data_IF_662548229233
#
_entry.id   IF_662548229233
#
_cell.length_a   1.000
_cell.length_b   1.000
_cell.length_c   1.000
_cell.angle_alpha   90.00
_cell.angle_beta   90.00
_cell.angle_gamma   90.00
#
_symmetry.space_group_name_H-M   'P 1'
#
loop_
_entity.id
_entity.type
_entity.pdbx_description
1 polymer ?
#
# COMPACT_ATOMS: atom_id res chain seq x y z
N UNK A 1 15.81 -20.54 22.39
CA UNK A 1 17.10 -20.49 21.79
C UNK A 1 18.08 -20.14 23.65
N UNK A 2 19.23 -20.63 23.65
CA UNK A 2 20.12 -20.66 24.98
C UNK A 2 21.39 -20.79 24.14
N UNK A 3 22.41 -19.65 24.63
CA UNK A 3 24.16 -19.93 24.34
C UNK A 3 24.60 -21.22 24.73
N UNK A 4 24.08 -21.29 25.95
CA UNK A 4 24.11 -23.24 26.25
C UNK A 4 24.52 -24.48 25.75
N UNK A 5 23.20 -24.10 24.96
CA UNK A 5 22.46 -25.07 24.04
C UNK A 5 23.29 -25.04 22.73
N UNK A 6 23.95 -24.41 22.46
CA UNK A 6 24.69 -24.07 20.76
C UNK A 6 23.19 -23.92 19.98
N UNK A 7 22.58 -23.91 20.56
CA UNK A 7 20.65 -23.84 19.31
C UNK A 7 20.75 -22.39 18.81
N UNK A 8 21.31 -21.05 19.25
CA UNK A 8 20.85 -19.72 18.46
C UNK A 8 21.37 -19.68 16.95
N UNK A 9 20.22 -18.47 16.57
CA UNK A 9 20.75 -18.43 15.09
C UNK A 9 21.43 -17.09 15.08
N UNK A 10 22.46 -16.95 14.49
CA UNK A 10 23.31 -15.87 14.33
C UNK A 10 23.01 -14.99 13.47
N UNK A 11 22.21 -13.40 14.08
CA UNK A 11 21.22 -12.66 13.47
C UNK A 11 22.25 -11.97 11.79
N UNK A 12 23.23 -11.59 12.28
CA UNK A 12 24.27 -10.82 11.49
C UNK A 12 24.46 -11.81 9.80
N UNK A 13 24.47 -13.33 10.18
CA UNK A 13 24.30 -13.91 8.96
C UNK A 13 22.78 -14.20 8.37
N UNK A 14 21.78 -13.97 8.88
CA UNK A 14 20.72 -14.25 8.46
C UNK A 14 20.09 -12.92 7.81
N UNK A 15 20.95 -11.74 8.12
CA UNK A 15 20.74 -10.38 7.35
C UNK A 15 21.66 -10.55 6.23
N UNK A 16 22.98 -11.51 6.02
CA UNK A 16 23.76 -11.09 5.31
C UNK A 16 23.19 -12.15 4.23
N UNK A 17 22.67 -13.34 4.26
CA UNK A 17 21.96 -14.17 3.69
C UNK A 17 20.33 -14.08 2.66
N UNK A 18 19.45 -12.95 3.89
CA UNK A 18 18.17 -12.35 2.80
C UNK A 18 18.02 -11.15 2.84
N UNK A 19 19.21 -10.20 3.42
CA UNK A 19 18.87 -8.73 3.57
C UNK A 19 17.95 -7.80 4.98
N UNK A 20 18.79 -6.96 5.18
CA UNK A 20 17.79 -6.65 6.55
C UNK A 20 16.26 -5.98 6.62
N UNK A 21 15.91 -5.87 5.58
CA UNK A 21 14.17 -5.86 5.25
C UNK A 21 13.27 -6.62 5.08
N UNK A 22 13.92 -7.75 4.34
CA UNK A 22 12.94 -9.01 4.78
C UNK A 22 13.07 -9.58 5.76
N UNK A 23 14.88 -9.71 7.11
CA UNK A 23 14.58 -10.04 8.10
C UNK A 23 13.49 -9.57 9.63
N UNK A 24 13.90 -8.15 9.23
CA UNK A 24 13.05 -7.35 10.05
C UNK A 24 11.53 -7.71 9.59
N UNK A 25 11.09 -7.16 8.87
CA UNK A 25 9.32 -7.72 8.58
C UNK A 25 9.32 -9.28 8.79
N UNK A 26 9.69 -10.23 8.28
CA UNK A 26 9.68 -11.55 9.41
C UNK A 26 9.81 -11.69 10.49
N UNK A 27 10.71 -10.58 11.13
CA UNK A 27 10.46 -11.00 13.21
C UNK A 27 9.37 -10.24 13.32
N UNK A 28 8.65 -8.93 12.57
CA UNK A 28 7.23 -8.57 13.15
C UNK A 28 5.99 -9.15 12.78
N UNK A 29 6.50 -9.37 11.38
CA UNK A 29 4.87 -11.19 11.15
C UNK A 29 4.51 -11.99 11.84
N UNK A 30 3.88 -12.07 11.64
CA UNK A 30 2.63 -13.86 11.78
C UNK A 30 2.86 -14.13 13.19
N UNK A 31 3.47 -13.34 14.03
CA UNK A 31 3.17 -13.77 15.82
C UNK A 31 3.47 -12.27 16.63
N UNK A 32 2.81 -12.45 17.24
CA UNK A 32 2.54 -11.27 18.60
C UNK A 32 4.31 -11.20 19.06
N UNK A 33 4.77 -10.38 19.87
CA UNK A 33 5.92 -10.22 20.69
C UNK A 33 6.09 -11.33 22.13
N UNK A 34 4.71 -11.90 22.45
CA UNK A 34 5.13 -12.75 23.54
C UNK A 34 4.42 -14.17 22.82
N UNK A 35 4.56 -14.90 21.99
CA UNK A 35 4.28 -15.93 21.33
C UNK A 35 5.10 -16.54 21.18
N UNK A 36 5.74 -17.77 21.58
CA UNK A 36 6.64 -18.57 20.56
C UNK A 36 6.52 -18.54 19.24
N UNK A 37 8.00 -18.50 18.55
CA UNK A 37 7.95 -18.99 17.35
C UNK A 37 9.38 -19.99 16.78
N UNK A 38 9.00 -21.01 16.41
CA UNK A 38 10.23 -22.08 15.83
C UNK A 38 11.08 -21.27 14.26
N UNK A 39 12.20 -21.10 14.69
CA UNK A 39 12.69 -20.66 13.48
C UNK A 39 13.12 -21.02 12.74
N UNK A 40 12.44 -21.38 11.45
CA UNK A 40 12.44 -22.20 10.29
C UNK A 40 12.91 -21.41 8.85
N UNK A 41 14.39 -20.77 8.86
CA UNK A 41 14.67 -19.97 7.74
C UNK A 41 13.59 -19.73 6.28
N UNK A 42 13.77 -20.74 5.73
CA UNK A 42 12.79 -21.23 4.67
C UNK A 42 11.42 -21.25 4.25
N UNK A 43 10.57 -21.50 5.15
CA UNK A 43 9.53 -21.30 6.10
C UNK A 43 8.80 -19.77 5.89
N UNK A 44 9.98 -19.53 7.22
CA UNK A 44 9.56 -18.26 8.28
C UNK A 44 9.62 -16.77 7.18
N UNK A 45 10.52 -16.96 5.99
CA UNK A 45 10.82 -16.00 5.40
C UNK A 45 10.31 -16.04 3.83
N UNK A 46 8.97 -17.08 3.45
CA UNK A 46 8.67 -17.47 2.43
C UNK A 46 7.72 -16.23 1.99
N UNK A 47 6.75 -16.10 2.58
CA UNK A 47 5.72 -15.42 3.05
C UNK A 47 5.70 -13.95 2.81
N UNK A 48 7.01 -13.56 3.55
CA UNK A 48 7.66 -11.67 3.54
C UNK A 48 8.23 -11.57 2.00
N UNK A 49 8.39 -12.46 2.02
CA UNK A 49 9.54 -12.46 0.89
C UNK A 49 8.82 -12.72 -0.72
N UNK A 50 7.78 -13.26 -0.92
CA UNK A 50 6.69 -13.07 -1.62
C UNK A 50 5.86 -11.73 -1.88
N UNK A 51 5.31 -11.48 -0.89
CA UNK A 51 4.83 -10.20 -0.49
C UNK A 51 5.69 -8.83 -1.02
N UNK A 52 6.40 -9.02 -0.73
CA UNK A 52 8.01 -7.77 -1.03
C UNK A 52 7.62 -8.09 -2.96
N UNK A 53 8.38 -9.25 -3.03
CA UNK A 53 8.01 -9.19 -4.76
C UNK A 53 6.89 -8.78 -5.28
N UNK A 54 5.82 -8.79 -4.77
CA UNK A 54 4.07 -8.65 -4.88
C UNK A 54 4.14 -6.62 -5.19
N UNK A 55 5.06 -6.40 -3.85
CA UNK A 55 4.62 -4.78 -3.82
C UNK A 55 5.36 -4.07 -4.91
N UNK A 56 6.71 -4.79 -4.97
CA UNK A 56 8.13 -4.61 -6.15
C UNK A 56 7.50 -4.09 -7.28
N UNK A 57 6.35 -5.05 -8.03
CA UNK A 57 5.86 -5.18 -8.77
C UNK A 57 4.68 -4.55 -9.39
N UNK A 58 4.18 -3.73 -8.68
CA UNK A 58 3.06 -3.06 -8.22
C UNK A 58 4.00 -1.29 -8.88
N UNK A 59 5.02 -1.64 -8.43
CA UNK A 59 5.62 -0.11 -8.29
C UNK A 59 6.16 -0.20 -10.38
N UNK A 60 6.85 -1.48 -10.72
CA UNK A 60 7.17 -1.67 -11.73
C UNK A 60 5.93 -1.50 -13.44
N UNK A 61 5.07 -2.14 -12.67
CA UNK A 61 3.64 -2.29 -13.24
C UNK A 61 3.40 -0.45 -13.61
N UNK A 62 3.57 0.15 -12.82
CA UNK A 62 3.43 1.90 -12.75
C UNK A 62 4.63 2.79 -13.56
N UNK A 63 5.78 2.19 -13.34
CA UNK A 63 6.83 2.71 -14.42
C UNK A 63 6.53 1.98 -15.90
N UNK A 64 6.22 0.73 -16.10
CA UNK A 64 6.30 0.60 -17.24
C UNK A 64 4.73 1.09 -18.01
N UNK A 65 3.67 1.33 -17.31
CA UNK A 65 2.73 1.62 -17.98
C UNK A 65 2.79 3.95 -18.07
N UNK A 66 3.61 4.55 -17.06
CA UNK A 66 4.25 5.59 -17.55
C UNK A 66 5.08 6.12 -19.03
N UNK A 67 5.76 4.82 -19.12
CA UNK A 67 6.33 5.11 -20.53
C UNK A 67 5.90 4.60 -21.50
N UNK A 68 4.40 3.84 -21.26
CA UNK A 68 3.68 3.65 -22.40
C UNK A 68 2.45 4.42 -22.63
N UNK A 69 2.22 4.80 -21.68
CA UNK A 69 0.86 5.80 -21.43
C UNK A 69 1.20 7.40 -22.34
N UNK A 70 0.00 7.61 -23.49
CA UNK A 70 0.33 8.69 -24.18
C UNK A 70 0.99 9.93 -23.69
N UNK A 71 1.98 10.69 -24.37
CA UNK A 71 3.18 11.60 -23.77
C UNK A 71 4.55 11.38 -23.94
N UNK A 72 4.83 10.09 -24.98
CA UNK A 72 6.28 10.10 -25.36
C UNK A 72 6.25 8.98 -26.88
N UNK A 73 5.16 8.70 -27.21
CA UNK A 73 5.06 7.74 -28.57
C UNK A 73 3.49 6.87 -28.60
N UNK A 74 3.31 7.35 -29.80
CA UNK A 74 1.76 7.06 -30.01
C UNK A 74 1.58 5.47 -30.08
N UNK A 75 0.30 5.02 -29.04
CA UNK A 75 -0.12 3.82 -28.54
C UNK A 75 -0.72 3.15 -27.52
N UNK A 76 -2.07 3.36 -28.01
CA UNK A 76 -3.11 2.62 -26.67
C UNK A 76 -3.71 3.69 -26.06
N UNK A 77 -5.22 3.61 -26.03
CA UNK A 77 -6.02 4.73 -25.55
C UNK A 77 -6.11 4.27 -24.36
N UNK A 78 -5.08 4.65 -23.36
CA UNK A 78 -5.34 4.53 -22.26
C UNK A 78 -4.42 5.76 -21.72
N UNK A 79 -4.92 6.89 -20.72
CA UNK A 79 -4.49 8.10 -20.19
C UNK A 79 -4.31 7.94 -18.88
N UNK A 80 -3.51 9.14 -18.27
CA UNK A 80 -3.01 9.18 -17.25
C UNK A 80 -4.89 9.94 -16.46
N UNK A 81 -4.91 9.73 -15.24
CA UNK A 81 -6.36 10.37 -14.35
C UNK A 81 -6.47 11.86 -14.68
N UNK A 82 -7.72 11.77 -15.66
CA UNK A 82 -8.31 13.59 -15.62
C UNK A 82 -8.28 13.93 -14.44
N UNK A 83 -8.07 15.43 -14.52
CA UNK A 83 -8.21 16.28 -13.72
C UNK A 83 -9.34 16.39 -12.72
N UNK A 84 -10.26 16.59 -13.69
CA UNK A 84 -12.28 16.41 -13.43
C UNK A 84 -12.22 15.63 -12.67
N UNK A 85 -11.32 14.49 -12.39
CA UNK A 85 -11.85 12.93 -11.95
C UNK A 85 -12.96 12.41 -12.13
N UNK A 86 -14.09 13.27 -12.74
CA UNK A 86 -14.86 12.44 -13.36
C UNK A 86 -15.40 10.64 -13.69
N UNK A 87 -14.04 10.43 -14.15
CA UNK A 87 -14.15 9.39 -14.86
C UNK A 87 -13.49 8.53 -14.02
N UNK A 88 -13.04 8.80 -12.95
CA UNK A 88 -12.43 7.87 -11.58
C UNK A 88 -13.27 6.59 -11.53
N UNK A 89 -13.04 5.13 -12.28
CA UNK A 89 -13.19 4.17 -11.94
C UNK A 89 -13.29 3.14 -10.64
N UNK A 90 -12.28 3.60 -9.75
CA UNK A 90 -12.33 3.14 -8.92
C UNK A 90 -13.23 3.96 -7.47
N UNK A 91 -13.56 5.11 -7.69
CA UNK A 91 -14.38 5.98 -6.85
C UNK A 91 -15.23 5.05 -6.87
N UNK A 92 -16.04 4.97 -8.29
CA UNK A 92 -17.53 4.17 -8.08
C UNK A 92 -17.13 2.36 -7.77
N UNK A 93 -16.12 1.55 -6.97
CA UNK A 93 -16.49 0.61 -7.14
C UNK A 93 -16.34 0.89 -5.55
N UNK A 94 -17.16 0.24 -4.74
CA UNK A 94 -17.85 1.02 -3.49
C UNK A 94 -17.05 -0.07 -2.57
N UNK A 95 -17.02 -1.25 -3.38
CA UNK A 95 -16.01 -2.36 -2.89
C UNK A 95 -14.45 -2.30 -2.48
N UNK A 96 -13.77 -1.22 -3.43
CA UNK A 96 -12.57 -0.78 -3.14
C UNK A 96 -12.52 0.04 -2.06
N UNK A 97 -13.38 1.30 -2.02
CA UNK A 97 -13.31 2.83 -1.67
C UNK A 97 -13.30 1.64 -0.11
N UNK A 98 -14.35 1.05 0.00
CA UNK A 98 -14.83 0.25 1.55
C UNK A 98 -13.49 -0.24 2.17
N UNK A 99 -13.05 -1.01 1.35
CA UNK A 99 -11.49 -2.00 1.65
C UNK A 99 -10.79 -1.46 2.02
N UNK A 100 -10.49 -0.23 0.87
CA UNK A 100 -9.38 -0.10 1.38
C UNK A 100 -9.60 1.46 2.70
N UNK A 101 -10.03 2.07 2.57
CA UNK A 101 -11.00 3.07 4.25
C UNK A 101 -10.79 2.20 5.24
N UNK A 102 -11.02 1.14 5.17
CA UNK A 102 -10.88 -0.61 6.00
C UNK A 102 -9.88 -0.47 6.39
N UNK A 103 -8.57 -1.05 5.42
CA UNK A 103 -7.43 -1.21 6.02
C UNK A 103 -6.73 0.63 6.36
N UNK A 104 -6.89 1.64 5.56
CA UNK A 104 -6.07 2.70 6.58
C UNK A 104 -6.64 2.94 7.86
N UNK A 105 -7.69 3.04 8.21
CA UNK A 105 -8.02 2.88 9.70
C UNK A 105 -7.32 1.68 10.77
N UNK A 106 -7.72 0.75 10.27
CA UNK A 106 -6.95 -0.53 10.67
C UNK A 106 -5.56 -0.46 11.14
N UNK A 107 -4.79 0.06 9.77
CA UNK A 107 -3.34 0.13 9.95
C UNK A 107 -3.14 1.50 10.96
N UNK A 108 -3.84 2.60 11.11
CA UNK A 108 -3.58 4.12 12.11
C UNK A 108 -3.92 3.61 13.00
N UNK A 109 -4.81 2.36 13.51
CA UNK A 109 -5.22 2.06 15.06
C UNK A 109 -4.12 1.11 15.37
N UNK A 110 -3.58 0.31 14.67
CA UNK A 110 -2.87 -0.37 15.08
C UNK A 110 -1.31 -0.31 15.38
N UNK A 111 -0.92 1.27 14.51
CA UNK A 111 0.23 2.06 14.85
C UNK A 111 -0.23 2.74 16.15
N UNK A 112 -1.30 3.36 16.70
CA UNK A 112 -1.13 4.39 17.39
C UNK A 112 -1.94 4.35 18.63
N UNK A 113 -2.67 2.79 18.63
CA UNK A 113 -3.22 2.05 19.76
C UNK A 113 -2.89 0.77 19.98
N UNK A 114 -3.28 0.10 19.40
CA UNK A 114 -3.04 -1.47 19.76
C UNK A 114 -1.01 -2.02 19.55
N UNK A 115 -0.33 -1.41 19.24
CA UNK A 115 0.68 -1.43 18.50
C UNK A 115 0.93 -3.23 17.81
N UNK A 116 0.03 -3.55 17.23
CA UNK A 116 -0.35 -5.23 17.10
C UNK A 116 0.70 -5.09 15.43
N UNK A 117 1.54 -5.20 15.68
CA UNK A 117 2.32 -4.46 14.30
C UNK A 117 2.32 -6.04 13.24
N UNK A 118 2.29 -7.05 13.58
CA UNK A 118 1.60 -8.43 12.34
C UNK A 118 0.38 -8.13 12.15
N UNK A 119 -0.37 -7.32 12.66
CA UNK A 119 -2.10 -6.88 12.15
C UNK A 119 -1.77 -6.00 11.11
N UNK A 120 -0.88 -5.05 11.59
CA UNK A 120 -0.82 -3.98 10.50
C UNK A 120 -0.32 -4.89 9.23
N UNK A 121 1.12 -5.68 8.96
CA UNK A 121 1.61 -6.35 7.84
C UNK A 121 0.82 -7.16 7.17
N UNK A 122 -0.72 -7.52 7.78
CA UNK A 122 -1.52 -8.14 7.39
C UNK A 122 -2.44 -7.50 6.35
N UNK A 123 -2.62 -6.48 7.36
CA UNK A 123 -3.50 -5.28 6.77
C UNK A 123 -2.76 -4.86 5.49
N UNK A 124 -1.59 -4.23 5.24
CA UNK A 124 -0.52 -3.96 4.28
C UNK A 124 -0.37 -5.36 3.10
N UNK A 125 -0.13 -6.01 3.35
CA UNK A 125 -1.12 -7.04 2.18
C UNK A 125 -1.90 -7.31 1.75
N UNK A 126 -3.01 -7.17 2.79
CA UNK A 126 -4.43 -6.79 1.96
C UNK A 126 -4.87 -5.74 0.98
N UNK A 127 -4.16 -4.44 1.27
CA UNK A 127 -3.78 -3.82 0.44
C UNK A 127 -3.06 -4.00 -1.13
N UNK A 128 -2.17 -4.58 -0.70
CA UNK A 128 -1.11 -5.29 -2.41
C UNK A 128 -1.86 -6.04 -3.18
N UNK A 129 -2.87 -6.77 -2.01
CA UNK A 129 -3.44 -7.85 -2.77
C UNK A 129 -4.98 -7.26 -3.48
N UNK A 130 -5.57 -5.82 -2.71
CA UNK A 130 -5.93 -5.17 -3.62
C UNK A 130 -5.62 -4.37 -5.00
N UNK A 131 -4.93 -3.79 -4.79
CA UNK A 131 -4.20 -3.00 -6.13
C UNK A 131 -3.89 -4.22 -7.05
N UNK A 132 -3.10 -5.36 -6.50
CA UNK A 132 -2.50 -6.33 -7.84
C UNK A 132 -4.25 -6.83 -8.70
N UNK A 133 -5.61 -6.68 -7.63
CA UNK A 133 -6.31 -7.22 -8.36
C UNK A 133 -6.75 -6.26 -9.29
N UNK A 134 -6.97 -4.75 -9.04
CA UNK A 134 -7.09 -3.88 -9.95
C UNK A 134 -5.96 -4.20 -11.14
N UNK A 135 -4.89 -4.19 -10.88
CA UNK A 135 -3.94 -3.60 -11.94
C UNK A 135 -4.17 -4.67 -13.07
N UNK A 136 -4.52 -5.94 -12.48
CA UNK A 136 -4.76 -7.57 -13.25
C UNK A 136 -6.19 -7.50 -14.17
N UNK A 137 -7.12 -6.58 -14.22
CA UNK A 137 -8.39 -6.20 -14.77
C UNK A 137 -8.15 -5.90 -15.94
N UNK A 138 -8.47 -6.88 -17.33
CA UNK A 138 -8.12 -6.33 -18.60
C UNK A 138 -8.94 -5.36 -18.95
N UNK A 139 -10.00 -4.59 -18.29
CA UNK A 139 -10.52 -3.97 -18.78
C UNK A 139 -10.24 -2.22 -18.84
N UNK A 140 -9.20 -2.08 -17.74
CA UNK A 140 -8.96 -0.43 -17.25
C UNK A 140 -7.39 -0.74 -16.47
N UNK A 141 -6.72 -0.20 -16.91
CA UNK A 141 -4.75 -0.34 -16.04
C UNK A 141 -5.46 0.85 -15.02
N UNK A 142 -5.04 -0.42 -13.59
CA UNK A 142 -4.82 0.72 -12.75
C UNK A 142 -4.41 2.03 -12.06
N UNK A 143 -3.40 2.49 -13.06
CA UNK A 143 -2.69 3.34 -12.72
C UNK A 143 -3.64 5.07 -13.60
N UNK A 144 -4.34 4.49 -14.03
CA UNK A 144 -5.43 5.61 -14.39
C UNK A 144 -6.49 5.62 -13.86
N UNK A 145 -6.56 5.52 -12.27
CA UNK A 145 -7.58 5.77 -11.36
C UNK A 145 -6.10 6.87 -10.44
N UNK A 146 -6.85 7.99 -10.41
CA UNK A 146 -6.38 8.50 -9.18
C UNK A 146 -5.98 8.15 -7.72
N UNK A 147 -7.51 7.26 -7.44
CA UNK A 147 -7.46 6.74 -6.15
C UNK A 147 -6.56 5.42 -6.09
N UNK A 148 -6.54 4.57 -6.96
CA UNK A 148 -4.89 3.65 -7.08
C UNK A 148 -3.86 4.56 -6.80
N UNK A 149 -3.74 5.31 -7.41
CA UNK A 149 -2.04 6.31 -7.35
C UNK A 149 -2.02 6.37 -5.80
N UNK A 150 -3.10 7.19 -5.09
CA UNK A 150 -3.12 7.54 -3.85
C UNK A 150 -3.20 6.07 -3.04
N UNK A 151 -3.57 5.02 -3.00
CA UNK A 151 -3.74 3.91 -2.49
C UNK A 151 -2.09 3.00 -2.14
N UNK A 152 -1.82 3.36 -3.10
CA UNK A 152 -0.53 2.90 -3.48
C UNK A 152 0.60 3.75 -2.74
N UNK A 153 0.39 4.89 -3.10
CA UNK A 153 1.59 5.97 -1.72
C UNK A 153 0.93 5.51 -0.12
N UNK A 154 -0.05 5.83 -0.22
CA UNK A 154 -0.42 5.38 1.42
C UNK A 154 0.51 4.02 1.85
N UNK A 155 0.16 2.61 0.45
CA UNK A 155 1.36 2.17 1.17
C UNK A 155 2.25 1.97 1.22
N UNK A 156 3.23 2.39 0.29
CA UNK A 156 4.63 2.85 0.49
C UNK A 156 4.81 3.36 1.89
N UNK A 157 4.00 4.75 2.45
CA UNK A 157 3.97 5.47 3.31
C UNK A 157 3.51 4.74 4.89
N UNK A 158 2.81 3.89 5.03
CA UNK A 158 2.46 3.12 5.87
C UNK A 158 3.04 2.07 6.22
N UNK A 159 3.89 1.29 4.84
CA UNK A 159 5.21 0.62 5.18
C UNK A 159 6.15 1.00 5.99
N UNK A 160 6.80 2.44 5.67
CA UNK A 160 7.82 2.98 6.13
C UNK A 160 8.49 2.53 7.46
N UNK A 161 7.58 2.66 8.48
CA UNK A 161 8.00 2.02 9.63
C UNK A 161 8.37 0.85 9.60
N UNK A 162 8.15 0.14 9.07
CA UNK A 162 8.66 -1.45 9.27
C UNK A 162 9.07 -1.86 8.17
N UNK A 163 9.33 -1.62 7.14
CA UNK A 163 10.51 -1.48 6.03
C UNK A 163 11.42 -0.06 5.30
N UNK A 164 12.07 0.88 6.08
CA UNK A 164 12.20 2.07 5.61
C UNK A 164 13.02 2.24 4.30
N UNK A 165 13.69 1.24 3.89
CA UNK A 165 15.01 1.11 3.16
C UNK A 165 14.13 0.60 1.86
N UNK A 166 13.44 -0.34 2.09
CA UNK A 166 12.53 -1.18 0.93
C UNK A 166 11.72 0.25 0.99
N UNK A 167 10.77 0.72 1.59
CA UNK A 167 9.25 1.43 1.28
C UNK A 167 10.53 2.88 0.38
N UNK A 168 11.50 3.42 0.69
CA UNK A 168 12.03 4.38 0.52
C UNK A 168 12.14 3.83 -1.09
N UNK A 169 13.29 2.71 -1.52
CA UNK A 169 13.18 2.28 -2.25
C UNK A 169 11.70 2.55 -3.94
N UNK A 170 10.46 1.85 -3.20
CA UNK A 170 9.76 1.67 -3.88
C UNK A 170 9.00 3.02 -3.70
N UNK A 171 9.61 4.10 -3.55
CA UNK A 171 8.80 5.62 -2.92
C UNK A 171 9.65 6.27 -4.22
N UNK A 172 10.99 5.76 -4.45
CA UNK A 172 11.45 6.18 -5.43
C UNK A 172 11.24 5.65 -6.80
N UNK A 173 10.98 4.80 -7.49
CA UNK A 173 10.46 4.28 -8.38
C UNK A 173 9.10 4.60 -8.48
N UNK A 174 8.46 4.68 -7.51
CA UNK A 174 6.76 5.75 -7.35
C UNK A 174 6.91 7.21 -8.03
N UNK A 175 7.85 7.56 -7.97
CA UNK A 175 7.89 9.20 -8.03
C UNK A 175 8.90 9.50 -9.26
N UNK A 176 9.80 8.64 -9.68
CA UNK A 176 9.91 7.90 -10.68
C UNK A 176 9.30 7.92 -12.08
N UNK A 177 8.07 7.09 -11.80
CA UNK A 177 6.90 7.03 -12.28
C UNK A 177 6.21 7.81 -13.02
N UNK A 178 5.58 8.95 -11.66
CA UNK A 178 5.45 9.95 -12.11
C UNK A 178 5.56 10.90 -12.37
N UNK A 179 7.34 11.19 -12.15
CA UNK A 179 7.49 12.25 -12.97
C UNK A 179 7.57 12.30 -14.50
N UNK A 180 7.24 10.82 -15.21
CA UNK A 180 7.25 11.44 -16.84
C UNK A 180 5.62 10.92 -17.05
N UNK A 181 4.53 11.78 -15.86
CA UNK A 181 3.81 11.40 -16.90
C UNK A 181 3.19 13.44 -16.93
N UNK A 182 2.07 13.55 -17.71
CA UNK A 182 1.88 15.34 -18.32
C UNK A 182 1.97 15.76 -16.98
N UNK A 183 2.31 17.07 -16.71
CA UNK A 183 2.53 18.61 -15.72
C UNK A 183 0.71 18.41 -15.07
N UNK A 184 0.18 18.32 -15.89
CA UNK A 184 -1.18 18.56 -15.51
C UNK A 184 -1.87 17.38 -15.01
N UNK A 185 -1.23 16.26 -14.54
CA UNK A 185 -1.28 15.22 -13.76
C UNK A 185 -0.79 15.53 -12.24
N UNK A 186 0.12 16.33 -11.65
CA UNK A 186 0.35 16.97 -10.70
C UNK A 186 -0.64 17.70 -9.57
N UNK A 187 -1.23 18.56 -11.29
CA UNK A 187 -2.44 19.51 -10.53
C UNK A 187 -3.43 18.96 -10.65
N UNK A 188 -3.75 17.58 -11.22
CA UNK A 188 -5.08 16.77 -11.25
C UNK A 188 -5.02 16.06 -9.29
N UNK A 189 -3.83 15.28 -9.28
CA UNK A 189 -3.75 14.96 -8.09
C UNK A 189 -4.16 15.94 -7.00
N UNK A 190 -3.24 17.44 -6.82
CA UNK A 190 -3.24 18.27 -5.48
C UNK A 190 -5.00 18.63 -5.49
N UNK A 191 -5.35 18.71 -6.74
CA UNK A 191 -6.55 19.32 -6.89
C UNK A 191 -7.95 18.07 -6.39
N UNK A 192 -7.55 16.66 -5.57
CA UNK A 192 -8.08 15.96 -5.38
C UNK A 192 -7.83 16.20 -3.65
N UNK A 193 -9.30 16.84 -2.87
CA UNK A 193 -8.84 17.06 -1.55
C UNK A 193 -8.37 16.45 -0.49
N UNK A 194 -8.13 14.96 -0.80
CA UNK A 194 -7.71 14.40 0.02
C UNK A 194 -6.09 13.95 -0.13
N UNK A 195 -5.55 14.65 -1.35
CA UNK A 195 -4.10 14.13 -1.66
C UNK A 195 -2.98 14.80 -1.22
N UNK A 196 -2.13 14.01 0.01
CA UNK A 196 -1.28 14.60 1.24
C UNK A 196 -0.43 14.81 0.77
N UNK A 197 0.31 14.24 -0.42
CA UNK A 197 1.85 13.92 -0.63
C UNK A 197 2.50 15.17 -1.42
N UNK A 198 3.76 15.55 -0.90
CA UNK A 198 4.74 16.51 -1.97
C UNK A 198 5.60 15.23 -2.78
N UNK A 199 5.31 14.96 -4.35
CA UNK A 199 6.28 14.14 -4.92
C UNK A 199 8.04 14.77 -5.40
N UNK A 200 7.87 15.87 -4.66
CA UNK A 200 9.14 16.50 -4.48
C UNK A 200 10.07 15.80 -3.46
N UNK A 201 9.22 15.64 -2.45
CA UNK A 201 9.98 14.97 -1.26
C UNK A 201 10.28 13.77 -0.86
N UNK A 202 11.34 13.14 -0.31
CA UNK A 202 11.84 11.40 0.13
C UNK A 202 10.25 11.33 1.03
N UNK A 203 10.37 9.87 0.92
CA UNK A 203 9.04 9.29 1.79
C UNK A 203 9.22 9.17 3.27
N UNK A 204 10.15 9.46 3.84
CA UNK A 204 10.53 9.98 5.27
C UNK A 204 9.74 11.16 5.66
N UNK A 205 9.42 12.28 4.66
CA UNK A 205 8.74 14.01 4.80
C UNK A 205 7.44 13.83 4.85
N UNK A 206 6.78 13.00 3.96
CA UNK A 206 5.65 12.50 3.78
C UNK A 206 4.90 12.40 4.95
N UNK A 207 3.95 12.99 5.65
CA UNK A 207 2.35 13.19 6.27
C UNK A 207 2.01 11.39 5.99
N UNK A 208 1.94 10.84 7.41
CA UNK A 208 1.06 9.82 7.13
C UNK A 208 -0.27 9.84 7.43
N UNK A 209 -0.94 8.75 6.21
CA UNK A 209 -2.36 8.89 5.73
C UNK A 209 -3.10 9.07 7.08
N UNK A 210 -4.33 9.58 7.00
CA UNK A 210 -5.32 10.37 8.19
C UNK A 210 -6.34 9.35 7.83
N UNK A 211 -7.02 8.93 8.67
CA UNK A 211 -8.38 8.76 8.89
C UNK A 211 -9.43 8.80 7.38
N UNK A 212 -9.96 7.52 6.94
CA UNK A 212 -11.12 7.73 5.97
C UNK A 212 -12.13 7.65 6.70
N UNK A 213 -12.98 8.49 6.33
CA UNK A 213 -14.57 8.15 6.65
C UNK A 213 -14.78 7.01 6.18
N UNK A 214 -15.64 6.11 7.03
CA UNK A 214 -15.75 4.82 6.48
C UNK A 214 -17.56 5.02 6.41
N UNK A 215 -17.99 5.51 5.34
CA UNK A 215 -19.29 6.06 5.55
C UNK A 215 -20.15 4.61 5.78
N UNK A 216 -20.82 4.33 6.72
CA UNK A 216 -22.02 3.13 6.88
C UNK A 216 -23.08 4.03 6.88
N UNK A 217 -23.00 5.22 7.74
CA UNK A 217 -24.49 6.14 8.05
C UNK A 217 -24.94 6.61 6.61
N UNK A 218 -23.86 7.28 5.47
CA UNK A 218 -24.71 8.12 4.26
C UNK A 218 -25.36 6.84 3.43
N UNK A 219 -24.91 5.66 3.84
CA UNK A 219 -25.86 4.78 2.54
C UNK A 219 -26.70 4.41 3.30
N UNK A 220 -27.26 4.61 4.61
CA UNK A 220 -28.66 4.03 5.13
C UNK A 220 -29.57 5.34 5.13
N UNK A 221 -28.85 6.58 5.30
CA UNK A 221 -29.87 7.80 4.58
C UNK A 221 -30.54 7.61 3.16
N UNK A 222 -29.57 7.20 2.56
CA UNK A 222 -30.18 7.28 1.28
C UNK A 222 -30.87 6.12 0.77
N UNK A 223 -31.11 4.95 1.30
CA UNK A 223 -31.55 4.37 1.45
C UNK A 223 -33.14 4.25 2.01
N UNK A 224 -33.36 5.39 2.88
CA UNK A 224 -34.98 5.81 3.51
C UNK A 224 -34.76 4.70 4.56
N UNK A 225 -34.10 4.06 4.63
CA UNK A 225 -34.37 3.13 6.34
C UNK A 225 -33.95 4.10 7.32
N UNK A 226 -35.05 4.29 8.05
CA UNK A 226 -34.85 5.37 9.26
C UNK A 226 -34.37 4.06 10.27
N UNK A 227 -33.56 4.71 11.69
CA UNK A 227 -32.94 4.11 12.60
C UNK A 227 -34.51 3.80 13.46
N UNK A 228 -34.13 2.02 13.32
CA UNK A 228 -35.58 1.47 13.69
C UNK A 228 -35.06 1.86 15.19
N UNK A 229 -35.97 2.68 15.79
CA UNK A 229 -36.25 2.70 16.97
C UNK A 229 -36.74 1.63 17.82
N UNK A 230 -36.04 1.13 18.32
CA UNK A 230 -36.68 -0.15 19.34
C UNK A 230 -36.11 0.11 20.78
N UNK A 231 -36.76 -0.10 21.95
CA UNK A 231 -36.40 0.11 23.39
C UNK A 231 -35.56 -1.21 23.64
#
# INVERSE_FOLDING_TARGET
MSKSKLNGVEPAAVVARHGLELTRLTMLASVGPHSAREWNESEILMGVKHWQSRMWRLVMELSDFAKTAPGVGGGRSVSWPSADQTGDHLRRNRLFVREYARVVNQVIHHYSKSFVLSSVIANLQKLTSLLLKVSSSSKVAGPTSALYLRALADLLVMLYPLSPAFACELWEGYRMALSLAPPLLEAALRRHSAWPYDLQKDLFDQPFPEAAPVDDDEVDRKLGVSPSSEA
#
